data_IF_106036402184
#
_entry.id   IF_106036402184
#
_cell.length_a   1.000
_cell.length_b   1.000
_cell.length_c   1.000
_cell.angle_alpha   90.00
_cell.angle_beta   90.00
_cell.angle_gamma   90.00
#
_symmetry.space_group_name_H-M   'P 1'
#
loop_
_entity.id
_entity.type
_entity.pdbx_description
1 polymer ?
#
# COMPACT_ATOMS: atom_id res chain seq x y z
N UNK A 1 4.47 -12.46 1.45
CA UNK A 1 2.70 -13.31 1.15
C UNK A 1 2.68 -13.21 -0.15
N UNK A 2 2.02 -14.10 -0.65
CA UNK A 2 0.75 -14.21 -1.80
C UNK A 2 -0.21 -13.91 -1.30
N UNK A 3 -1.33 -13.97 -2.57
CA UNK A 3 -2.72 -13.72 -1.83
C UNK A 3 -3.38 -14.41 -1.79
N UNK A 4 -3.15 -15.89 -2.08
CA UNK A 4 -2.98 -17.12 -1.86
C UNK A 4 -2.96 -17.56 -0.38
N UNK A 5 -1.89 -17.52 0.24
CA UNK A 5 -1.51 -17.74 1.53
C UNK A 5 -2.41 -16.76 2.61
N UNK A 6 -2.23 -15.66 2.04
CA UNK A 6 -3.84 -14.68 2.83
C UNK A 6 -4.67 -14.96 2.56
N UNK A 7 -5.33 -15.69 1.63
CA UNK A 7 -7.02 -15.76 1.29
C UNK A 7 -6.57 -17.41 2.24
N UNK A 8 -5.77 -17.92 2.49
CA UNK A 8 -5.76 -19.53 3.54
C UNK A 8 -5.77 -18.85 4.63
N UNK A 9 -4.69 -18.09 5.06
CA UNK A 9 -4.46 -17.57 6.62
C UNK A 9 -5.62 -16.45 7.28
N UNK A 10 -6.25 -15.86 6.35
CA UNK A 10 -7.93 -15.14 6.74
C UNK A 10 -8.95 -16.01 6.54
N UNK A 11 -8.85 -17.20 6.51
CA UNK A 11 -9.98 -18.33 5.56
C UNK A 11 -11.04 -17.38 5.03
N UNK A 12 -11.07 -16.31 3.72
CA UNK A 12 -11.70 -15.99 3.04
C UNK A 12 -11.26 -16.72 1.62
N UNK A 13 -11.62 -16.03 0.70
CA UNK A 13 -12.12 -16.63 -0.68
C UNK A 13 -10.66 -15.73 -1.60
N UNK A 14 -9.89 -16.09 -2.32
CA UNK A 14 -8.92 -15.53 -3.52
C UNK A 14 -9.68 -14.37 -4.13
N UNK A 15 -10.45 -14.35 -4.29
CA UNK A 15 -10.96 -13.34 -5.12
C UNK A 15 -11.28 -12.23 -3.81
N UNK A 16 -11.83 -12.48 -2.90
CA UNK A 16 -12.14 -11.81 -1.84
C UNK A 16 -10.87 -10.74 -1.37
N UNK A 17 -9.32 -11.91 -0.93
CA UNK A 17 -8.05 -11.32 -0.80
C UNK A 17 -7.61 -10.18 -1.44
N UNK A 18 -7.87 -10.62 -3.15
CA UNK A 18 -7.31 -9.46 -4.03
C UNK A 18 -7.99 -8.53 -4.11
N UNK A 19 -9.20 -8.67 -3.67
CA UNK A 19 -9.79 -7.45 -3.81
C UNK A 19 -9.20 -6.52 -2.54
N UNK A 20 -9.75 -7.02 -0.97
CA UNK A 20 -9.01 -6.13 -0.10
C UNK A 20 -7.79 -6.03 -0.11
N UNK A 21 -6.43 -6.32 -0.86
CA UNK A 21 -5.12 -6.33 -1.02
C UNK A 21 -5.43 -5.11 -1.88
N UNK A 22 -6.08 -4.79 -3.00
CA UNK A 22 -6.18 -3.72 -3.98
C UNK A 22 -6.55 -2.60 -3.30
N UNK A 23 -7.71 -2.61 -2.35
CA UNK A 23 -8.35 -1.67 -1.58
C UNK A 23 -7.22 -0.95 -0.52
N UNK A 24 -6.96 -2.05 0.26
CA UNK A 24 -5.84 -1.57 1.20
C UNK A 24 -4.63 -0.74 0.65
N UNK A 25 -4.10 -1.07 -0.51
CA UNK A 25 -2.94 -0.41 -1.30
C UNK A 25 -3.23 1.00 -1.90
N UNK A 26 -4.68 1.16 -2.31
CA UNK A 26 -5.23 2.51 -2.90
C UNK A 26 -5.10 3.29 -1.29
N UNK A 27 -5.53 2.85 0.27
CA UNK A 27 -5.60 3.61 1.25
C UNK A 27 -4.60 3.80 1.31
N UNK A 28 -3.80 3.26 1.57
CA UNK A 28 -2.64 3.24 1.82
C UNK A 28 -1.60 4.32 1.15
N UNK A 29 -1.53 4.49 -0.62
CA UNK A 29 -1.05 5.23 -1.03
C UNK A 29 -2.05 6.94 -1.14
N UNK A 30 -3.21 7.01 -0.92
CA UNK A 30 -3.30 8.28 -0.37
C UNK A 30 -3.44 8.41 0.94
N UNK A 31 -2.84 7.85 1.70
CA UNK A 31 -2.34 8.40 3.35
C UNK A 31 -1.56 8.76 3.04
N UNK A 32 -0.15 7.85 2.15
CA UNK A 32 0.94 8.32 2.54
C UNK A 32 1.87 9.89 1.45
N UNK A 33 0.42 10.15 0.65
CA UNK A 33 0.59 11.60 -0.56
C UNK A 33 0.28 12.43 0.52
N UNK A 34 -0.57 12.25 1.63
CA UNK A 34 -0.77 12.83 2.36
C UNK A 34 0.34 13.87 3.57
N UNK A 35 0.92 12.93 4.28
CA UNK A 35 1.66 12.84 5.10
C UNK A 35 3.76 12.86 4.41
N UNK A 36 3.54 12.12 3.11
CA UNK A 36 5.15 12.63 2.77
C UNK A 36 4.58 13.21 1.17
N UNK A 37 6.19 13.55 0.49
CA UNK A 37 6.46 13.86 -0.59
C UNK A 37 6.97 12.51 -1.07
N UNK A 38 6.33 11.31 -1.98
CA UNK A 38 6.72 10.36 -2.29
C UNK A 38 6.83 10.70 -3.44
N UNK A 39 7.76 10.39 -4.20
CA UNK A 39 8.14 9.61 -5.85
C UNK A 39 8.19 8.58 -6.04
N UNK A 40 7.61 8.11 -7.36
CA UNK A 40 7.92 6.77 -7.52
C UNK A 40 8.14 6.73 -9.17
N UNK A 41 8.83 5.50 -9.82
CA UNK A 41 9.12 5.16 -10.97
C UNK A 41 7.91 4.74 -11.56
N UNK A 42 7.80 4.54 -12.75
CA UNK A 42 6.52 3.78 -13.31
C UNK A 42 6.51 2.40 -12.76
N UNK A 43 7.40 1.77 -12.26
CA UNK A 43 6.87 0.51 -11.69
C UNK A 43 6.56 0.67 -10.67
N UNK A 44 6.57 1.77 -10.18
CA UNK A 44 6.36 1.87 -8.34
C UNK A 44 7.26 1.91 -7.64
N UNK A 45 8.49 1.61 -7.60
CA UNK A 45 9.82 1.97 -6.82
C UNK A 45 9.35 3.33 -6.31
N UNK A 46 10.20 3.08 -5.17
CA UNK A 46 10.28 4.64 -4.64
C UNK A 46 11.59 5.38 -5.03
N UNK A 47 11.66 6.81 -5.68
CA UNK A 47 12.88 7.49 -6.06
C UNK A 47 13.17 8.50 -4.74
N UNK A 48 12.17 9.11 -3.91
CA UNK A 48 12.03 9.92 -3.59
C UNK A 48 10.97 9.76 -2.11
N UNK A 49 11.42 10.06 -0.69
CA UNK A 49 10.18 9.74 0.03
C UNK A 49 10.75 10.89 1.41
N UNK A 50 9.80 11.84 1.44
CA UNK A 50 10.01 13.35 2.16
C UNK A 50 8.97 13.40 2.98
N UNK A 51 9.00 13.97 4.52
CA UNK A 51 8.39 14.14 5.61
C UNK A 51 7.49 15.17 4.99
N UNK A 52 6.17 15.65 4.68
CA UNK A 52 5.54 17.17 4.36
C UNK A 52 5.98 17.73 5.58
N UNK A 53 5.70 17.25 7.02
CA UNK A 53 6.18 18.45 7.81
C UNK A 53 7.23 17.57 8.50
N UNK A 54 8.14 18.89 9.65
CA UNK A 54 9.59 18.41 10.25
C UNK A 54 9.26 17.75 11.62
N UNK A 55 7.71 17.40 11.53
CA UNK A 55 7.99 16.42 12.98
C UNK A 55 6.65 15.47 13.62
N UNK A 56 6.79 14.65 12.34
CA UNK A 56 5.67 13.73 12.39
C UNK A 56 6.00 12.29 11.69
N UNK A 57 7.10 12.44 11.35
CA UNK A 57 7.80 10.44 10.94
C UNK A 57 8.27 9.93 12.02
#
# INVERSE_FOLDING_TARGET
>A
MSQLMLASHLGISVSGAKSRVQRARAILKKKLHEDLLLETDRYGNVLTCECRTPSGC
#
